data_IF_219271618663
#
_entry.id   IF_219271618663
#
_cell.length_a   1.000
_cell.length_b   1.000
_cell.length_c   1.000
_cell.angle_alpha   90.00
_cell.angle_beta   90.00
_cell.angle_gamma   90.00
#
_symmetry.space_group_name_H-M   'P 1'
#
loop_
_entity.id
_entity.type
_entity.pdbx_description
1 polymer ?
#
# COMPACT_ATOMS: atom_id res chain seq x y z
N UNK A 1 -36.24 -43.08 -13.12
CA UNK A 1 -34.75 -42.55 -13.70
C UNK A 1 -34.55 -41.21 -13.24
N UNK A 2 -33.89 -40.98 -11.40
CA UNK A 2 -33.22 -39.22 -11.06
C UNK A 2 -31.31 -39.62 -11.67
N UNK A 3 -31.74 -38.12 -11.51
CA UNK A 3 -30.18 -37.86 -11.63
C UNK A 3 -29.84 -36.98 -10.40
N UNK A 4 -28.36 -37.12 -10.33
CA UNK A 4 -28.38 -36.62 -8.81
C UNK A 4 -27.95 -35.67 -9.04
N UNK A 5 -28.04 -34.80 -8.16
CA UNK A 5 -27.71 -32.81 -8.77
C UNK A 5 -26.55 -33.23 -8.14
N UNK A 6 -25.56 -32.41 -9.07
CA UNK A 6 -24.39 -32.08 -8.33
C UNK A 6 -24.38 -31.55 -7.29
N UNK A 7 -23.25 -31.68 -5.84
CA UNK A 7 -23.06 -30.49 -5.23
C UNK A 7 -22.37 -29.14 -5.59
N UNK A 8 -23.34 -28.16 -5.13
CA UNK A 8 -22.55 -26.53 -5.49
C UNK A 8 -21.15 -26.81 -4.41
N UNK A 9 -20.35 -26.58 -5.68
CA UNK A 9 -18.94 -26.34 -5.24
C UNK A 9 -19.06 -25.10 -4.23
N UNK A 10 -18.08 -25.08 -3.12
CA UNK A 10 -18.11 -23.65 -2.36
C UNK A 10 -17.80 -22.65 -2.88
N UNK A 11 -18.70 -21.54 -2.67
CA UNK A 11 -18.13 -20.29 -3.09
C UNK A 11 -16.39 -19.83 -2.29
N UNK A 12 -15.67 -19.56 -2.95
CA UNK A 12 -14.10 -19.46 -2.71
C UNK A 12 -14.78 -18.04 -1.98
N UNK A 13 -14.32 -17.42 -0.49
CA UNK A 13 -14.51 -15.84 0.23
C UNK A 13 -14.33 -14.84 -0.63
N UNK A 14 -15.52 -14.20 -0.93
CA UNK A 14 -15.01 -13.08 -2.40
C UNK A 14 -14.10 -11.74 -1.61
N UNK A 15 -12.74 -11.87 -2.72
CA UNK A 15 -12.06 -11.13 -2.69
C UNK A 15 -12.65 -9.86 -2.99
N UNK A 16 -12.96 -8.94 -1.48
CA UNK A 16 -13.03 -7.70 -2.10
C UNK A 16 -12.06 -7.16 -3.02
N UNK A 17 -12.39 -6.38 -4.11
CA UNK A 17 -11.88 -6.21 -5.63
C UNK A 17 -11.11 -4.28 -4.53
N UNK A 18 -10.17 -3.70 -4.50
CA UNK A 18 -10.03 -3.08 -5.04
C UNK A 18 -10.25 -2.02 -6.21
N UNK A 19 -10.22 -0.77 -5.94
CA UNK A 19 -10.14 0.17 -6.94
C UNK A 19 -8.16 0.58 -7.57
N UNK A 20 -8.85 0.29 -8.81
CA UNK A 20 -7.29 0.51 -9.64
C UNK A 20 -7.07 1.78 -9.72
N UNK A 21 -5.98 2.48 -9.10
CA UNK A 21 -5.41 3.52 -9.07
C UNK A 21 -4.40 3.58 -9.98
N UNK A 22 -4.65 5.18 -11.07
CA UNK A 22 -3.29 5.02 -12.02
C UNK A 22 -2.61 5.74 -11.90
N UNK A 23 -1.80 6.02 -12.02
CA UNK A 23 -0.61 7.15 -12.58
C UNK A 23 -0.04 7.44 -13.80
N UNK A 24 0.48 8.85 -14.16
CA UNK A 24 0.64 8.93 -15.74
C UNK A 24 1.99 8.46 -15.36
N UNK A 25 2.20 8.05 -16.66
CA UNK A 25 3.92 7.42 -17.31
C UNK A 25 4.85 8.61 -17.58
N UNK A 26 5.93 8.83 -16.80
CA UNK A 26 6.89 9.42 -17.49
C UNK A 26 7.23 10.82 -16.74
N UNK A 27 6.38 10.91 -15.67
CA UNK A 27 6.75 12.07 -14.82
C UNK A 27 7.98 11.74 -13.70
N UNK A 28 8.12 10.48 -13.63
CA UNK A 28 9.38 10.55 -13.43
C UNK A 28 10.14 10.00 -14.55
N UNK A 29 11.75 10.16 -14.13
CA UNK A 29 12.36 10.15 -15.23
C UNK A 29 13.20 8.70 -15.49
N UNK A 30 12.98 8.53 -14.20
CA UNK A 30 13.57 6.56 -14.54
C UNK A 30 12.96 5.98 -14.47
N UNK A 31 12.29 5.00 -14.90
CA UNK A 31 11.24 4.00 -15.46
C UNK A 31 10.99 2.89 -14.37
N UNK A 32 12.13 2.51 -13.07
CA UNK A 32 11.80 1.89 -12.23
C UNK A 32 10.96 2.34 -11.14
N UNK A 33 11.42 3.66 -11.17
CA UNK A 33 10.73 4.42 -9.52
C UNK A 33 9.23 5.34 -10.03
N UNK A 34 8.80 5.50 -11.61
CA UNK A 34 7.73 5.71 -12.52
C UNK A 34 6.73 4.94 -11.74
N UNK A 35 5.68 5.31 -11.34
CA UNK A 35 4.54 4.60 -10.64
C UNK A 35 3.68 4.51 -11.57
N UNK A 36 2.90 3.62 -11.74
CA UNK A 36 2.26 3.15 -13.09
C UNK A 36 0.68 3.36 -12.21
N UNK A 37 0.46 2.32 -11.75
CA UNK A 37 -0.96 1.84 -10.88
C UNK A 37 -0.77 1.33 -9.91
N UNK A 38 -1.59 1.54 -8.44
CA UNK A 38 -1.83 0.42 -7.66
C UNK A 38 -2.60 0.06 -7.61
N UNK A 39 -3.05 -1.22 -7.04
CA UNK A 39 -4.23 -2.01 -6.27
C UNK A 39 -4.05 -2.74 -5.31
N UNK A 40 -5.36 -2.95 -4.29
CA UNK A 40 -4.97 -3.90 -3.11
C UNK A 40 -5.95 -4.62 -3.04
N UNK A 41 -6.13 -5.10 -1.96
CA UNK A 41 -7.21 -6.36 -1.32
C UNK A 41 -6.83 -6.91 -0.34
N UNK A 42 -7.66 -6.97 0.73
CA UNK A 42 -7.89 -8.32 1.73
C UNK A 42 -7.93 -9.76 1.97
N UNK A 43 -7.21 -10.52 2.62
CA UNK A 43 -7.36 -12.05 2.23
C UNK A 43 -7.21 -12.64 3.53
N UNK A 44 -8.08 -12.77 4.15
CA UNK A 44 -7.98 -12.92 5.79
C UNK A 44 -7.28 -11.83 6.43
N UNK A 45 -6.06 -12.34 6.89
CA UNK A 45 -5.81 -11.41 7.95
C UNK A 45 -4.58 -10.39 7.55
N UNK A 46 -4.18 -10.45 6.02
CA UNK A 46 -3.46 -10.10 5.47
C UNK A 46 -3.74 -9.04 4.34
N UNK A 47 -3.30 -7.54 3.99
CA UNK A 47 -3.25 -6.50 2.99
C UNK A 47 -2.44 -7.23 1.67
N UNK A 48 -2.94 -7.30 0.53
CA UNK A 48 -1.65 -7.13 -0.43
C UNK A 48 -1.93 -6.10 -0.86
N UNK A 49 -0.93 -5.66 -1.26
CA UNK A 49 -0.84 -4.64 -2.05
C UNK A 49 -0.11 -4.87 -3.49
N UNK A 50 -0.42 -4.72 -4.52
CA UNK A 50 0.46 -4.57 -5.82
C UNK A 50 0.53 -3.51 -6.58
N UNK A 51 1.78 -2.74 -6.79
CA UNK A 51 2.36 -1.24 -7.48
C UNK A 51 2.78 -2.03 -8.44
N UNK A 52 2.86 -1.15 -9.75
CA UNK A 52 3.13 -1.22 -10.86
C UNK A 52 3.86 -0.06 -11.33
N UNK A 53 5.17 -0.68 -11.72
CA UNK A 53 5.91 0.74 -12.26
C UNK A 53 6.11 0.69 -13.90
N UNK A 54 6.92 1.84 -14.67
CA UNK A 54 6.70 1.96 -15.94
C UNK A 54 8.00 1.09 -16.48
N UNK A 55 9.00 0.82 -15.31
CA UNK A 55 10.12 -0.34 -15.47
C UNK A 55 10.14 -1.89 -14.82
N UNK A 56 11.41 -2.61 -14.55
CA UNK A 56 11.84 -3.44 -13.91
C UNK A 56 11.00 -2.98 -12.21
N UNK A 57 10.37 -3.75 -11.85
CA UNK A 57 9.93 -3.64 -10.23
C UNK A 57 11.46 -3.57 -8.97
N UNK A 58 11.31 -2.19 -7.93
CA UNK A 58 12.04 -2.97 -7.53
C UNK A 58 11.65 -2.05 -5.85
N UNK A 59 12.06 -2.48 -4.70
CA UNK A 59 12.03 -2.08 -3.31
C UNK A 59 12.78 -0.95 -2.42
N UNK A 60 14.19 -0.65 -3.27
CA UNK A 60 14.86 0.33 -3.02
C UNK A 60 14.13 1.93 -2.91
N UNK A 61 14.24 2.21 -1.79
CA UNK A 61 13.31 3.85 -2.08
C UNK A 61 11.51 3.52 -2.36
N UNK A 62 11.33 2.96 -1.98
CA UNK A 62 10.15 2.82 -2.01
C UNK A 62 9.58 3.26 -0.78
N UNK A 63 8.37 3.69 -0.86
CA UNK A 63 7.57 3.85 0.51
C UNK A 63 6.12 3.56 0.29
N UNK A 64 5.45 3.26 1.85
CA UNK A 64 4.02 3.15 1.60
C UNK A 64 3.22 3.94 2.85
N UNK A 65 2.39 4.50 2.74
CA UNK A 65 2.12 5.41 3.84
C UNK A 65 0.70 5.69 4.33
N UNK A 66 0.33 5.03 5.53
CA UNK A 66 -0.74 4.09 5.62
C UNK A 66 -1.39 4.94 6.77
N UNK A 67 -2.60 5.85 6.71
CA UNK A 67 -3.49 6.11 7.69
C UNK A 67 -4.52 5.23 8.45
N UNK A 68 -4.19 4.72 9.12
CA UNK A 68 -4.72 3.55 9.83
C UNK A 68 -6.14 3.79 10.61
N UNK A 69 -6.11 5.45 10.90
CA UNK A 69 -7.15 5.35 11.67
C UNK A 69 -8.57 6.51 10.98
N UNK A 70 -7.88 6.90 9.60
CA UNK A 70 -8.81 7.50 9.20
C UNK A 70 -8.49 8.86 9.36
N UNK A 71 -7.67 9.70 10.69
CA UNK A 71 -7.51 10.95 10.86
C UNK A 71 -6.28 11.49 10.67
N UNK A 72 -6.98 12.64 9.09
CA UNK A 72 -5.59 12.75 8.69
C UNK A 72 -4.93 14.13 9.52
N UNK A 73 -5.55 14.45 10.67
CA UNK A 73 -5.07 15.15 11.94
C UNK A 73 -4.24 14.28 13.16
N UNK A 74 -3.38 12.96 12.73
CA UNK A 74 -2.70 12.06 13.74
C UNK A 74 -1.72 11.81 12.42
N UNK A 75 -0.52 11.22 13.17
CA UNK A 75 0.18 10.51 12.45
C UNK A 75 1.36 11.80 11.72
N UNK A 76 1.89 10.74 10.30
CA UNK A 76 2.95 11.71 9.93
C UNK A 76 2.61 12.40 8.67
N UNK A 77 2.45 13.98 8.56
CA UNK A 77 1.78 14.54 7.61
C UNK A 77 2.60 15.43 6.87
N UNK A 78 3.24 15.26 5.42
CA UNK A 78 3.94 16.39 4.58
C UNK A 78 3.19 16.58 3.17
N UNK A 79 2.77 17.60 2.43
CA UNK A 79 2.42 18.29 1.40
C UNK A 79 1.35 17.77 1.00
N UNK A 80 1.92 16.03 0.24
CA UNK A 80 0.95 15.55 -0.29
C UNK A 80 0.62 13.95 0.58
N UNK A 81 0.67 14.02 1.71
CA UNK A 81 0.59 12.60 2.51
C UNK A 81 -0.56 13.10 3.55
N UNK A 82 -1.23 11.73 3.67
CA UNK A 82 -2.46 11.31 4.68
C UNK A 82 -1.26 11.44 6.09
N UNK A 83 -2.59 12.00 7.23
CA UNK A 83 -1.95 11.39 8.60
C UNK A 83 -1.16 10.27 9.00
N UNK A 84 0.01 9.89 8.55
CA UNK A 84 0.51 8.26 8.56
C UNK A 84 0.77 8.08 9.44
N UNK A 85 0.29 6.46 10.14
CA UNK A 85 0.56 5.79 11.45
C UNK A 85 1.74 5.09 11.19
N UNK A 86 1.35 4.67 9.96
CA UNK A 86 2.36 3.51 9.91
C UNK A 86 3.05 4.26 8.32
N UNK A 87 4.15 3.26 7.96
CA UNK A 87 5.31 3.60 6.47
C UNK A 87 5.59 2.05 6.57
N UNK A 88 5.34 1.92 5.18
CA UNK A 88 6.67 0.44 4.82
C UNK A 88 7.49 0.80 3.92
N UNK A 89 8.80 1.04 4.30
CA UNK A 89 10.00 1.18 3.91
C UNK A 89 10.86 0.17 3.69
N UNK A 90 11.18 -0.04 2.09
CA UNK A 90 11.70 -1.22 1.46
C UNK A 90 10.29 -2.42 2.27
N UNK A 91 10.99 -3.21 2.73
CA UNK A 91 10.07 -4.49 3.59
C UNK A 91 9.93 -4.18 5.41
N UNK A 92 10.14 -3.30 5.88
CA UNK A 92 9.95 -2.81 7.33
C UNK A 92 8.86 -2.16 7.14
N UNK A 93 8.05 -2.55 8.15
CA UNK A 93 6.58 -1.77 8.88
C UNK A 93 7.31 -0.76 9.96
N UNK A 94 6.46 0.27 10.22
CA UNK A 94 7.20 1.86 10.78
C UNK A 94 5.76 2.00 11.47
N UNK A 95 6.18 2.45 12.76
CA UNK A 95 5.09 3.12 13.38
C UNK A 95 5.81 4.43 13.77
N UNK A 96 4.95 5.93 13.06
CA UNK A 96 5.09 7.03 13.86
C UNK A 96 5.73 7.12 15.34
N UNK A 97 6.15 7.77 15.49
CA UNK A 97 6.66 7.88 17.08
C UNK A 97 6.99 9.54 16.97
N UNK A 98 6.79 10.85 16.09
CA UNK A 98 6.84 11.86 15.94
C UNK A 98 5.33 13.16 17.34
N UNK A 99 5.64 13.80 18.08
CA UNK A 99 5.13 14.37 19.16
C UNK A 99 4.42 15.47 18.05
N UNK A 100 5.08 15.88 16.92
CA UNK A 100 4.42 16.86 15.69
C UNK A 100 4.18 15.97 14.46
N UNK A 101 2.95 16.09 13.39
CA UNK A 101 2.97 15.61 12.39
C UNK A 101 4.23 15.78 11.20
N UNK A 102 4.70 16.69 11.40
CA UNK A 102 5.68 16.52 10.52
C UNK A 102 7.75 16.52 10.84
N UNK A 103 7.25 15.68 12.17
CA UNK A 103 8.13 15.11 12.38
C UNK A 103 8.79 13.67 11.55
N UNK A 104 9.71 13.60 11.18
CA UNK A 104 10.26 11.96 10.44
C UNK A 104 10.78 11.63 11.83
N UNK A 105 10.25 10.52 12.83
CA UNK A 105 10.29 9.99 13.97
C UNK A 105 9.60 8.58 13.36
N UNK A 106 10.19 7.31 13.55
CA UNK A 106 9.81 6.21 13.29
C UNK A 106 10.74 5.49 14.19
N UNK A 107 9.37 4.75 14.40
CA UNK A 107 10.28 3.05 15.14
C UNK A 107 10.22 1.74 14.59
N UNK A 108 10.76 1.22 14.22
CA UNK A 108 10.53 0.24 12.93
C UNK A 108 10.24 -1.12 13.69
N UNK A 109 9.47 -2.02 12.98
CA UNK A 109 8.52 -2.86 13.73
C UNK A 109 8.28 -4.02 13.04
N UNK A 110 7.79 -5.16 12.50
CA UNK A 110 7.96 -6.40 11.98
C UNK A 110 7.92 -5.84 10.34
N UNK A 111 8.35 -6.78 9.45
CA UNK A 111 8.96 -7.22 7.97
C UNK A 111 7.03 -6.93 7.34
N UNK A 112 6.70 -6.52 6.43
CA UNK A 112 5.68 -7.36 5.11
C UNK A 112 6.80 -8.11 4.39
N UNK A 113 6.11 -9.36 3.60
CA UNK A 113 6.51 -9.96 2.77
C UNK A 113 6.29 -9.26 1.51
N UNK A 114 7.06 -9.39 0.60
CA UNK A 114 7.52 -8.97 -0.84
C UNK A 114 7.81 -9.65 -1.75
N UNK A 115 7.25 -9.62 -3.33
CA UNK A 115 7.63 -10.15 -4.39
C UNK A 115 7.59 -9.76 -5.87
N UNK A 116 7.95 -10.03 -7.12
CA UNK A 116 8.25 -8.93 -7.64
C UNK A 116 7.71 -9.60 -8.88
N UNK A 117 7.11 -9.57 -9.89
CA UNK A 117 6.07 -10.10 -11.43
C UNK A 117 6.54 -9.30 -12.40
N UNK A 118 7.71 -8.89 -12.76
CA UNK A 118 7.72 -8.16 -13.81
C UNK A 118 8.52 -6.74 -13.76
N UNK A 119 7.03 -6.03 -14.24
CA UNK A 119 7.29 -4.25 -13.65
C UNK A 119 6.00 -3.51 -12.30
N UNK A 120 5.93 -5.22 -11.70
CA UNK A 120 4.98 -5.29 -10.24
C UNK A 120 5.74 -5.96 -9.22
N UNK A 121 5.53 -5.23 -8.13
CA UNK A 121 6.22 -5.20 -6.48
C UNK A 121 4.58 -5.66 -5.71
N UNK A 122 4.59 -6.96 -5.25
CA UNK A 122 3.66 -7.19 -4.22
C UNK A 122 4.08 -7.03 -3.19
N UNK A 123 3.34 -6.57 -2.02
CA UNK A 123 3.61 -6.55 -0.72
C UNK A 123 2.15 -6.85 0.06
N UNK A 124 2.73 -8.15 0.83
CA UNK A 124 1.53 -8.92 1.52
C UNK A 124 2.21 -8.44 3.12
N UNK A 125 1.07 -7.64 3.90
CA UNK A 125 1.05 -6.81 5.24
C UNK A 125 -0.25 -7.48 6.07
N UNK A 126 0.50 -8.39 7.13
CA UNK A 126 -0.58 -8.13 8.73
C UNK A 126 -0.98 -7.30 9.35
N UNK A 127 -2.18 -7.47 8.93
CA UNK A 127 -3.15 -6.12 9.03
C UNK A 127 -2.55 -5.98 11.05
N UNK A 128 -2.83 -6.86 11.79
CA UNK A 128 -2.44 -6.51 13.18
C UNK A 128 -0.88 -5.57 13.05
N UNK A 129 0.11 -5.81 12.12
CA UNK A 129 1.15 -4.82 12.34
C UNK A 129 0.70 -3.36 11.87
N UNK A 130 -0.34 -3.33 11.51
CA UNK A 130 -0.64 -1.81 10.86
C UNK A 130 -1.68 -1.30 11.40
N UNK A 131 -2.66 -2.24 12.82
CA UNK A 131 -3.54 -1.83 14.14
C UNK A 131 -4.55 -2.07 13.38
N UNK A 132 -4.69 -2.25 12.23
CA UNK A 132 -5.87 -2.25 11.26
C UNK A 132 -7.09 -3.98 11.99
N UNK A 133 -8.41 -3.72 11.89
CA UNK A 133 -9.05 -5.02 11.45
C UNK A 133 -10.07 -4.63 10.61
N UNK A 134 -10.59 -5.76 10.29
CA UNK A 134 -11.07 -6.18 8.62
C UNK A 134 -12.48 -5.32 9.27
N UNK A 135 -12.99 -4.73 8.08
CA UNK A 135 -14.07 -3.63 8.02
C UNK A 135 -13.45 -2.06 8.25
N UNK A 136 -12.17 -1.82 8.91
CA UNK A 136 -12.00 -0.82 8.96
C UNK A 136 -11.43 0.32 7.87
N UNK A 137 -11.62 1.38 7.67
CA UNK A 137 -10.93 2.35 6.30
C UNK A 137 -9.89 2.46 6.46
N UNK A 138 -8.62 2.42 5.93
CA UNK A 138 -7.20 2.63 5.70
C UNK A 138 -7.24 3.50 3.90
N UNK A 139 -6.66 4.40 4.23
CA UNK A 139 -6.51 5.44 3.17
C UNK A 139 -4.76 5.19 3.07
N UNK A 140 -4.09 5.12 1.99
CA UNK A 140 -2.68 4.86 1.19
C UNK A 140 -2.29 5.95 -0.06
N UNK A 141 -1.15 5.82 0.73
CA UNK A 141 -0.44 6.69 -0.60
C UNK A 141 1.10 6.04 -0.82
N UNK A 142 1.90 5.99 -2.02
CA UNK A 142 2.59 5.27 -2.48
C UNK A 142 3.44 6.07 -2.86
N UNK A 143 5.30 6.49 -2.49
CA UNK A 143 6.06 7.37 -2.86
C UNK A 143 7.28 6.39 -3.72
N UNK A 144 7.93 6.88 -4.50
CA UNK A 144 9.96 6.58 -4.56
C UNK A 144 10.63 7.43 -4.40
N UNK A 145 11.83 7.63 -3.77
CA UNK A 145 12.60 7.88 -3.55
C UNK A 145 13.94 7.55 -4.54
N UNK A 146 14.72 8.47 -5.20
CA UNK A 146 15.77 8.81 -5.45
C UNK A 146 17.12 8.03 -4.54
N UNK A 147 18.32 7.54 -5.17
CA UNK A 147 19.43 7.47 -3.91
C UNK A 147 19.84 7.81 -3.46
N UNK A 148 19.46 9.90 -3.51
CA UNK A 148 19.86 10.51 -2.95
C UNK A 148 18.58 10.97 -2.09
N UNK A 149 17.65 10.39 -1.61
CA UNK A 149 16.50 10.72 -0.73
C UNK A 149 16.03 11.09 -1.02
N UNK A 150 15.54 11.92 -2.60
CA UNK A 150 15.28 12.48 -2.94
C UNK A 150 13.44 12.25 -3.92
N UNK A 151 12.39 13.01 -3.70
CA UNK A 151 11.25 12.54 -4.12
C UNK A 151 11.65 12.28 -5.71
N UNK A 152 11.14 10.91 -5.87
CA UNK A 152 11.19 10.45 -7.45
C UNK A 152 9.75 10.51 -7.89
N UNK A 153 8.95 9.99 -7.15
CA UNK A 153 7.66 10.06 -8.13
C UNK A 153 6.96 9.91 -6.73
N UNK A 154 5.20 10.02 -6.65
CA UNK A 154 4.19 10.15 -5.45
C UNK A 154 2.87 9.15 -6.35
N UNK A 155 2.30 8.60 -5.79
CA UNK A 155 1.17 7.72 -6.64
C UNK A 155 0.46 8.07 -5.11
N UNK A 156 -1.09 8.53 -5.28
CA UNK A 156 -1.86 9.09 -6.65
C UNK A 156 -0.98 10.60 -6.25
N UNK A 157 -0.83 11.16 -7.66
CA UNK A 157 -0.57 12.53 -7.88
C UNK A 157 -1.26 13.80 -7.20
N UNK A 158 -2.29 13.37 -6.96
CA UNK A 158 -3.64 13.97 -5.90
C UNK A 158 -3.95 13.98 -4.33
N UNK A 159 -5.32 13.07 -4.45
CA UNK A 159 -5.43 12.74 -2.67
C UNK A 159 -5.17 11.73 -2.86
N UNK A 160 -5.18 11.11 -1.67
CA UNK A 160 -4.87 9.79 -1.22
C UNK A 160 -5.89 8.43 -1.24
N UNK A 161 -5.87 7.31 -1.85
CA UNK A 161 -6.66 6.65 -1.91
C UNK A 161 -7.37 5.76 -0.78
N UNK A 162 -8.75 6.47 -0.45
CA UNK A 162 -9.35 5.88 0.39
C UNK A 162 -9.93 4.05 -0.09
N UNK A 163 -9.90 3.31 1.09
CA UNK A 163 -9.91 1.95 0.79
C UNK A 163 -11.10 1.58 2.18
N UNK A 164 -12.03 0.65 1.91
CA UNK A 164 -11.89 -0.07 3.07
C UNK A 164 -11.67 -1.20 3.38
N UNK A 165 -10.50 -1.32 4.08
CA UNK A 165 -10.53 -3.00 4.51
C UNK A 165 -11.62 -3.72 4.04
N UNK A 166 -12.14 -4.60 3.50
CA UNK A 166 -13.49 -5.39 3.38
C UNK A 166 -13.56 -6.18 4.65
#
# INVERSE_FOLDING_TARGET
PGAPSAPASPASPAASQSELVTDPRGDATNPALDLVSASWGVTGADLTVTVAVAGAAQIDGFHMYIDADSDASTGYSTANILGAERMVEGAIIYTHAGAAQTDWNWTAGPAATYEFTGSALTLTIPLASLGLASGQPVKVSFGFTDASWSPADWMPDGQPVTTAVP
#
